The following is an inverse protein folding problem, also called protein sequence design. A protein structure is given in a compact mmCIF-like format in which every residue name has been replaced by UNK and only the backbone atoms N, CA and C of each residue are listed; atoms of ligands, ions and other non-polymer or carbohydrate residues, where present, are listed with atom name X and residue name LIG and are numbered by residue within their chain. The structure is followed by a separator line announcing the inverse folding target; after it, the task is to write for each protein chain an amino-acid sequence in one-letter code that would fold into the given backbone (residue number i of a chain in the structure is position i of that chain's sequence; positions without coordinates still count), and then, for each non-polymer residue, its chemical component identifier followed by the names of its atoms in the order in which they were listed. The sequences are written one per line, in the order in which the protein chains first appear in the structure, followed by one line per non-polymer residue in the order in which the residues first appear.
data_IF_476952663307
#
_entry.id   IF_476952663307
#
_cell.length_a   1.000
_cell.length_b   1.000
_cell.length_c   1.000
_cell.angle_alpha   90.00
_cell.angle_beta   90.00
_cell.angle_gamma   90.00
#
_symmetry.space_group_name_H-M   'P 1'
#
loop_
_entity.id
_entity.type
_entity.pdbx_description
1 polymer ?
#
# COMPACT_ATOMS: atom_id res chain seq x y z
N UNK A 1 16.18 -28.00 0.43
CA UNK A 1 15.33 -26.91 0.56
C UNK A 1 15.02 -26.38 -0.52
N UNK A 2 13.68 -26.73 -1.55
CA UNK A 2 13.31 -26.69 -2.44
C UNK A 2 13.06 -25.20 -2.48
N UNK A 3 13.68 -24.50 -2.68
CA UNK A 3 12.96 -22.42 -3.59
C UNK A 3 11.77 -23.12 -4.50
N UNK A 4 10.51 -22.95 -3.56
CA UNK A 4 9.07 -22.57 -4.71
C UNK A 4 9.45 -21.82 -6.20
N UNK A 5 9.57 -22.04 -6.73
CA UNK A 5 9.47 -21.25 -8.75
C UNK A 5 8.22 -20.75 -8.73
N UNK A 6 7.77 -19.66 -8.24
CA UNK A 6 6.53 -19.11 -8.37
C UNK A 6 6.65 -18.80 -10.14
N UNK A 7 5.67 -19.26 -10.57
CA UNK A 7 5.34 -18.56 -11.88
C UNK A 7 5.88 -17.32 -11.71
N UNK A 8 5.99 -16.16 -12.69
CA UNK A 8 5.68 -15.22 -12.94
C UNK A 8 4.53 -14.11 -12.77
N UNK A 9 3.61 -15.00 -13.45
CA UNK A 9 2.10 -14.58 -12.68
C UNK A 9 1.73 -15.03 -11.73
N UNK A 10 1.99 -15.82 -11.22
CA UNK A 10 1.71 -15.85 -9.64
C UNK A 10 2.19 -15.46 -8.32
N UNK A 11 3.35 -14.83 -8.70
CA UNK A 11 4.40 -13.53 -7.98
C UNK A 11 3.63 -12.45 -8.25
N UNK A 12 3.41 -11.98 -9.47
CA UNK A 12 2.31 -10.56 -9.99
C UNK A 12 1.63 -10.50 -8.92
N UNK A 13 0.68 -11.19 -8.98
CA UNK A 13 -0.19 -11.86 -8.59
C UNK A 13 -0.84 -11.61 -6.98
N UNK A 14 0.36 -12.44 -6.37
CA UNK A 14 0.59 -12.17 -5.59
C UNK A 14 0.56 -10.97 -4.72
N UNK A 15 2.06 -10.63 -5.04
CA UNK A 15 2.33 -9.11 -4.88
C UNK A 15 1.35 -7.84 -5.09
N UNK A 16 0.22 -7.69 -6.30
CA UNK A 16 -0.51 -6.80 -6.22
C UNK A 16 -1.40 -6.86 -5.21
N UNK A 17 -1.96 -8.22 -4.99
CA UNK A 17 -3.03 -8.44 -4.11
C UNK A 17 -2.23 -8.13 -2.65
N UNK A 18 -1.00 -8.64 -2.32
CA UNK A 18 -0.93 -8.42 -0.73
C UNK A 18 -0.39 -7.15 -0.54
N UNK A 19 0.09 -6.03 -2.02
CA UNK A 19 0.22 -4.41 -1.37
C UNK A 19 -1.13 -3.73 -1.17
N UNK A 20 -2.42 -4.45 -2.16
CA UNK A 20 -3.50 -3.74 -2.09
C UNK A 20 -4.50 -3.86 -0.96
N UNK A 21 -3.99 -5.04 -0.45
CA UNK A 21 -4.40 -5.54 0.94
C UNK A 21 -4.63 -4.79 2.05
N UNK A 22 -3.02 -4.46 1.97
CA UNK A 22 -2.05 -3.64 2.85
C UNK A 22 -2.55 -2.81 2.95
N UNK A 23 -2.22 -1.93 1.55
CA UNK A 23 -2.71 -0.49 1.30
C UNK A 23 -4.56 0.05 2.02
N UNK A 24 -5.01 -0.89 1.70
CA UNK A 24 -6.82 -0.78 1.92
C UNK A 24 -6.64 -1.05 3.95
N UNK A 25 -6.07 -1.72 4.04
CA UNK A 25 -6.34 -2.07 5.64
C UNK A 25 -5.37 -0.66 6.21
N UNK A 26 -4.40 -0.07 6.09
CA UNK A 26 -3.82 1.19 6.17
C UNK A 26 -4.87 1.91 6.48
N UNK A 27 -5.58 2.13 4.83
CA UNK A 27 -6.69 3.36 4.88
C UNK A 27 -7.62 3.31 5.75
N UNK A 28 -8.10 1.39 6.19
CA UNK A 28 -9.16 1.37 7.12
C UNK A 28 -8.67 1.98 8.37
N UNK A 29 -7.46 1.86 8.69
CA UNK A 29 -7.40 1.71 10.40
C UNK A 29 -7.01 3.01 10.56
N UNK A 30 -6.87 4.39 9.55
CA UNK A 30 -6.83 5.71 9.72
C UNK A 30 -7.97 6.24 9.07
N UNK A 31 -9.14 5.48 8.67
CA UNK A 31 -10.42 6.02 8.49
C UNK A 31 -10.80 5.51 10.41
N UNK A 32 -10.76 4.48 10.56
CA UNK A 32 -11.03 4.03 12.37
C UNK A 32 -10.62 5.26 13.03
N UNK A 33 -9.41 4.94 13.15
CA UNK A 33 -8.68 6.27 14.27
C UNK A 33 -8.85 7.71 13.67
N UNK A 34 -8.92 8.09 12.80
CA UNK A 34 -9.47 9.38 12.70
C UNK A 34 -11.01 10.16 13.09
N UNK A 35 -11.93 8.87 12.57
CA UNK A 35 -13.29 9.22 13.27
C UNK A 35 -14.00 8.55 14.60
N UNK A 36 -13.11 8.08 15.29
CA UNK A 36 -13.21 7.40 16.27
C UNK A 36 -14.55 6.08 16.05
N UNK A 37 -14.20 5.09 14.76
CA UNK A 37 -15.36 4.08 14.48
C UNK A 37 -14.95 3.13 15.34
N UNK A 38 -15.83 2.33 15.90
CA UNK A 38 -15.95 1.47 16.61
C UNK A 38 -16.01 1.68 18.20
N UNK A 39 -15.67 2.57 19.05
CA UNK A 39 -15.82 3.34 20.05
C UNK A 39 -14.28 3.29 20.16
N UNK A 40 -13.05 3.43 19.07
CA UNK A 40 -12.19 3.52 19.44
C UNK A 40 -11.78 5.11 19.92
N UNK A 41 -11.18 5.22 20.44
CA UNK A 41 -10.34 6.77 21.20
C UNK A 41 -9.39 7.66 19.38
N UNK A 42 -9.75 9.04 19.42
CA UNK A 42 -9.27 9.18 18.38
C UNK A 42 -7.57 9.40 18.02
N UNK A 43 -7.18 8.98 17.35
CA UNK A 43 -5.70 8.35 16.94
C UNK A 43 -5.54 9.18 15.47
N UNK A 44 -4.51 10.60 16.11
CA UNK A 44 -4.44 11.12 14.33
C UNK A 44 -2.79 9.72 13.76
N UNK A 45 -2.44 9.30 14.63
CA UNK A 45 -0.57 8.61 14.98
C UNK A 45 -1.46 7.55 13.87
N UNK A 46 -2.50 6.98 13.54
CA UNK A 46 -2.81 5.92 12.77
C UNK A 46 -2.58 6.13 11.35
N UNK A 47 -2.21 7.57 10.67
CA UNK A 47 -1.37 7.57 9.72
C UNK A 47 -0.26 6.96 9.51
N UNK A 48 0.25 6.76 10.39
CA UNK A 48 2.07 6.41 10.35
C UNK A 48 1.71 4.58 9.35
N UNK A 49 1.05 3.76 9.74
CA UNK A 49 0.61 2.75 8.70
C UNK A 49 1.03 2.70 7.45
N UNK A 50 0.69 4.15 6.64
CA UNK A 50 1.05 4.81 5.33
C UNK A 50 2.54 5.02 4.91
N UNK A 51 2.66 5.57 6.12
CA UNK A 51 4.15 5.72 5.70
C UNK A 51 5.29 4.89 5.03
N UNK A 52 5.31 3.51 5.47
CA UNK A 52 6.32 2.56 4.96
C UNK A 52 5.95 1.97 3.54
N UNK A 53 4.55 2.20 3.29
CA UNK A 53 3.69 1.49 2.02
C UNK A 53 4.22 2.57 1.07
N UNK A 54 4.45 4.49 1.56
CA UNK A 54 4.58 4.87 0.68
C UNK A 54 5.70 5.58 0.27
N UNK A 55 6.95 5.09 0.98
CA UNK A 55 8.31 5.13 0.66
C UNK A 55 8.76 4.76 -1.06
N UNK A 56 9.30 5.88 -1.28
CA UNK A 56 10.42 6.72 -1.36
C UNK A 56 9.36 8.18 -1.49
N UNK A 57 8.35 8.07 -1.98
CA UNK A 57 7.72 9.03 -2.26
C UNK A 57 6.66 10.01 -0.90
N UNK A 58 6.01 9.45 0.09
CA UNK A 58 6.10 9.91 1.31
C UNK A 58 6.93 10.96 1.61
N UNK A 59 8.10 10.81 1.57
CA UNK A 59 9.49 11.47 2.22
C UNK A 59 9.69 12.63 1.34
N UNK A 60 8.32 13.47 0.56
CA UNK A 60 8.42 14.56 -0.58
C UNK A 60 7.84 15.56 0.40
N UNK A 61 7.99 16.50 -0.12
CA UNK A 61 7.31 17.88 0.92
C UNK A 61 6.29 17.74 0.47
N UNK A 62 4.97 17.36 -0.05
CA UNK A 62 3.80 17.84 -1.04
C UNK A 62 3.04 17.60 0.31
N UNK A 63 3.08 17.02 1.50
CA UNK A 63 2.01 17.14 2.30
C UNK A 63 0.49 16.66 2.68
N UNK A 64 0.34 16.54 3.87
CA UNK A 64 -1.44 16.16 3.97
C UNK A 64 -1.66 14.70 3.72
N UNK A 65 -3.35 14.51 4.34
CA UNK A 65 -3.78 13.22 4.47
C UNK A 65 -3.99 12.48 2.82
N UNK A 66 -4.52 13.67 1.94
CA UNK A 66 -4.52 13.05 0.31
C UNK A 66 -3.40 12.73 -0.23
N UNK A 67 -2.13 13.14 0.03
CA UNK A 67 -0.80 12.79 -0.48
C UNK A 67 -0.51 11.20 0.15
N UNK A 68 -0.67 11.67 1.66
CA UNK A 68 -0.25 10.37 2.30
C UNK A 68 -1.29 9.23 1.95
N UNK A 69 -1.99 8.89 1.58
CA UNK A 69 -2.88 8.12 0.92
C UNK A 69 -2.59 7.55 -0.18
N UNK A 70 -2.14 8.89 -1.37
CA UNK A 70 -1.98 8.57 -2.58
C UNK A 70 -0.39 7.85 -2.65
N UNK A 71 0.81 7.98 -2.03
CA UNK A 71 2.21 7.97 -2.21
C UNK A 71 2.22 6.32 -2.51
N UNK A 72 1.10 5.42 -1.62
CA UNK A 72 1.29 3.85 -1.41
C UNK A 72 0.65 3.58 -2.93
N UNK A 73 -0.06 4.45 -3.07
CA UNK A 73 -1.11 4.48 -5.05
C UNK A 73 0.02 4.08 -6.06
N UNK A 74 0.88 4.96 -5.60
CA UNK A 74 2.29 5.34 -6.70
C UNK A 74 2.79 3.71 -6.93
N UNK A 75 3.30 3.21 -5.76
CA UNK A 75 3.94 1.76 -5.43
C UNK A 75 3.49 0.43 -5.99
N UNK A 76 1.87 1.05 -5.86
CA UNK A 76 0.56 -0.07 -6.53
C UNK A 76 0.88 0.06 -7.99
N UNK A 77 0.74 1.12 -8.63
CA UNK A 77 0.78 1.38 -10.20
C UNK A 77 2.25 0.79 -10.78
N UNK A 78 3.27 0.80 -9.71
CA UNK A 78 4.27 0.73 -10.40
C UNK A 78 4.68 -0.91 -10.31
N UNK A 79 3.90 -1.46 -9.28
CA UNK A 79 4.29 -3.24 -9.44
C UNK A 79 3.09 -3.56 -10.37
N UNK A 80 2.02 -3.16 -10.62
CA UNK A 80 1.24 -2.93 -11.37
C UNK A 80 1.64 -2.95 -13.47
N UNK A 81 2.51 -2.24 -13.43
CA UNK A 81 2.83 -1.66 -14.65
C UNK A 81 4.08 -2.14 -14.86
N UNK A 82 4.97 -2.96 -14.05
CA UNK A 82 6.44 -3.66 -13.79
C UNK A 82 5.58 -5.08 -14.73
N UNK A 83 4.38 -5.48 -13.51
CA UNK A 83 3.77 -6.49 -14.10
C UNK A 83 3.50 -6.73 -15.39
N UNK A 84 2.39 -5.75 -15.95
CA UNK A 84 1.91 -5.73 -17.23
C UNK A 84 2.82 -5.75 -18.39
N UNK A 85 3.63 -5.38 -18.45
CA UNK A 85 5.59 -5.05 -18.89
C UNK A 85 5.94 -6.25 -19.29
N UNK A 86 6.51 -7.05 -18.18
CA UNK A 86 6.78 -8.55 -17.96
C UNK A 86 6.06 -9.95 -18.48
N UNK A 87 4.90 -9.38 -18.66
CA UNK A 87 3.45 -10.48 -19.33
C UNK A 87 4.04 -10.27 -21.05
N UNK A 88 3.62 -8.71 -21.05
CA UNK A 88 4.10 -8.36 -22.67
C UNK A 88 5.06 -8.98 -23.22
N UNK A 89 6.19 -9.04 -22.76
CA UNK A 89 7.70 -9.56 -23.08
C UNK A 89 7.59 -11.16 -22.91
#
# INVERSE_FOLDING_TARGET
MTARGTSPSRLCRALIIGFAALWALAVAILVIGTFGLFGQERDPLSAVFLLPLGLPWALLPMGGAVWAILAPGINLALIVALCRIRRAR
#
